data_IF_344556855397
#
_entry.id   IF_344556855397
#
_cell.length_a   1.000
_cell.length_b   1.000
_cell.length_c   1.000
_cell.angle_alpha   90.00
_cell.angle_beta   90.00
_cell.angle_gamma   90.00
#
_symmetry.space_group_name_H-M   'P 1'
#
loop_
_entity.id
_entity.type
_entity.pdbx_description
1 polymer ?
#
# COMPACT_ATOMS: atom_id res chain seq x y z
N UNK A 1 -3.46 -32.70 33.31
CA UNK A 1 -2.69 -33.40 34.66
C UNK A 1 -2.39 -31.76 35.23
N UNK A 2 -3.58 -31.33 35.60
CA UNK A 2 -3.62 -29.84 35.94
C UNK A 2 -4.09 -29.84 37.67
N UNK A 3 -3.68 -31.08 38.09
CA UNK A 3 -4.59 -31.01 39.50
C UNK A 3 -3.85 -31.10 40.94
N UNK A 4 -2.66 -30.69 40.65
CA UNK A 4 -1.36 -30.64 42.05
C UNK A 4 -0.84 -29.49 42.35
N UNK A 5 -1.00 -28.47 41.98
CA UNK A 5 -0.50 -27.09 42.46
C UNK A 5 -1.40 -26.34 42.46
N UNK A 6 -2.32 -25.83 43.66
CA UNK A 6 -2.39 -24.73 44.23
C UNK A 6 -1.56 -23.41 44.19
N UNK A 7 -2.45 -22.54 42.65
CA UNK A 7 -1.47 -21.32 42.52
C UNK A 7 -1.16 -21.97 40.80
N UNK A 8 -1.71 -22.80 40.44
CA UNK A 8 -0.81 -22.78 38.56
C UNK A 8 -1.74 -21.81 38.21
N UNK A 9 -3.06 -20.70 38.24
CA UNK A 9 -3.76 -19.86 37.71
C UNK A 9 -2.84 -18.67 38.04
N UNK A 10 -2.25 -18.48 39.40
CA UNK A 10 -1.72 -17.29 39.59
C UNK A 10 0.13 -17.44 38.78
N UNK A 11 0.28 -17.95 38.46
CA UNK A 11 1.54 -18.47 37.17
C UNK A 11 1.19 -18.42 35.85
N UNK A 12 0.28 -18.67 35.67
CA UNK A 12 -0.10 -17.88 34.24
C UNK A 12 -0.74 -16.51 34.12
N UNK A 13 -1.57 -15.90 35.14
CA UNK A 13 -1.90 -14.38 35.08
C UNK A 13 -0.12 -13.74 34.94
N UNK A 14 0.58 -14.32 35.63
CA UNK A 14 2.44 -13.71 35.71
C UNK A 14 3.20 -14.17 34.42
N UNK A 15 2.55 -14.73 33.57
CA UNK A 15 3.43 -15.47 32.51
C UNK A 15 2.49 -14.31 31.53
N UNK A 16 1.45 -14.50 31.67
CA UNK A 16 0.20 -13.23 30.63
C UNK A 16 0.77 -11.63 30.58
N UNK A 17 1.30 -11.36 31.79
CA UNK A 17 2.11 -9.87 32.31
C UNK A 17 3.18 -10.27 31.27
N UNK A 18 4.02 -11.41 30.76
CA UNK A 18 4.80 -10.78 29.79
C UNK A 18 4.29 -10.78 28.49
N UNK A 19 3.30 -10.65 28.37
CA UNK A 19 2.51 -9.99 27.11
C UNK A 19 2.64 -8.43 26.98
N UNK A 20 2.63 -7.84 28.46
CA UNK A 20 2.88 -6.23 28.56
C UNK A 20 4.30 -5.74 27.84
N UNK A 21 5.10 -6.77 27.56
CA UNK A 21 5.99 -6.50 26.60
C UNK A 21 5.41 -5.85 25.17
N UNK A 22 4.73 -6.44 24.71
CA UNK A 22 3.75 -5.71 23.45
C UNK A 22 3.87 -4.32 23.40
N UNK A 23 3.41 -3.88 24.63
CA UNK A 23 3.78 -2.22 25.22
C UNK A 23 4.57 -1.79 24.44
N UNK A 24 5.86 -2.69 24.09
CA UNK A 24 7.00 -2.27 23.80
C UNK A 24 6.76 -1.17 22.42
N UNK A 25 5.65 -1.80 21.61
CA UNK A 25 5.33 -1.59 20.25
C UNK A 25 4.66 0.03 20.12
N UNK A 26 4.25 0.54 21.64
CA UNK A 26 4.32 2.20 22.00
C UNK A 26 5.65 2.99 21.80
N UNK A 27 7.01 2.46 22.13
CA UNK A 27 7.92 2.61 21.73
C UNK A 27 8.66 3.22 20.40
N UNK A 28 8.26 2.20 19.19
CA UNK A 28 8.14 2.75 17.66
C UNK A 28 7.15 3.71 17.36
N UNK A 29 6.17 4.20 18.58
CA UNK A 29 5.20 5.38 18.08
C UNK A 29 6.07 6.66 18.46
N UNK A 30 7.33 6.29 19.26
CA UNK A 30 8.08 7.46 19.68
C UNK A 30 9.03 8.12 18.29
N UNK A 31 8.79 7.09 17.20
CA UNK A 31 9.46 7.24 15.60
C UNK A 31 8.54 7.85 15.02
N UNK A 32 7.12 8.17 15.40
CA UNK A 32 6.18 8.77 14.91
C UNK A 32 6.35 10.13 14.74
N UNK A 33 7.65 10.97 15.20
CA UNK A 33 7.94 12.06 15.11
C UNK A 33 7.77 12.94 13.27
N UNK A 34 8.06 11.80 12.17
CA UNK A 34 7.73 11.95 11.55
C UNK A 34 6.07 11.65 10.78
N UNK A 35 5.17 11.33 11.60
CA UNK A 35 3.97 10.97 10.64
C UNK A 35 3.16 11.98 10.02
N UNK A 36 3.82 13.05 10.39
CA UNK A 36 3.11 14.38 9.07
C UNK A 36 4.12 14.19 7.66
N UNK A 37 4.82 14.02 8.20
CA UNK A 37 5.45 13.79 6.50
C UNK A 37 5.00 12.45 5.98
N UNK A 38 4.63 11.70 6.31
CA UNK A 38 3.48 10.59 5.77
C UNK A 38 2.58 10.80 5.27
N UNK A 39 1.58 11.30 6.58
CA UNK A 39 0.34 12.08 6.84
C UNK A 39 0.18 12.86 5.25
N UNK A 40 1.31 13.51 4.83
CA UNK A 40 1.04 14.82 4.43
C UNK A 40 1.57 14.15 2.47
N UNK A 41 2.50 13.22 2.46
CA UNK A 41 3.04 12.19 1.52
C UNK A 41 1.82 11.67 0.52
N UNK A 42 0.91 11.30 2.10
CA UNK A 42 -0.11 10.06 1.48
C UNK A 42 -1.54 11.43 1.21
N UNK A 43 -1.73 12.15 1.55
CA UNK A 43 -2.59 13.52 1.20
C UNK A 43 -2.25 13.75 0.03
N UNK A 44 -1.06 14.07 -0.38
CA UNK A 44 -0.73 14.71 -1.55
C UNK A 44 -0.66 13.63 -2.71
N UNK A 45 -0.45 11.95 -2.42
CA UNK A 45 -1.01 11.26 -3.46
C UNK A 45 -2.11 10.20 -3.94
N UNK A 46 -3.59 11.41 -2.98
CA UNK A 46 -4.41 10.33 -2.52
C UNK A 46 -5.33 10.37 -3.74
N UNK A 47 -4.93 11.80 -4.42
CA UNK A 47 -6.50 11.56 -5.94
C UNK A 47 -5.52 9.98 -7.17
N UNK A 48 -3.98 10.18 -7.08
CA UNK A 48 -3.94 9.23 -7.66
C UNK A 48 -4.21 7.63 -6.59
N UNK A 49 -3.98 7.54 -5.51
CA UNK A 49 -4.09 6.17 -5.41
C UNK A 49 -5.57 5.99 -5.52
N UNK A 50 -6.50 6.76 -5.49
CA UNK A 50 -8.28 7.17 -5.37
C UNK A 50 -8.11 6.38 -6.71
N UNK A 51 -7.41 6.89 -8.02
CA UNK A 51 -7.74 6.68 -9.19
C UNK A 51 -7.59 5.05 -9.29
N UNK A 52 -6.40 5.02 -8.63
CA UNK A 52 -5.66 3.10 -8.72
C UNK A 52 -6.94 2.62 -8.43
N UNK A 53 -7.22 2.93 -7.26
CA UNK A 53 -8.10 2.09 -6.58
C UNK A 53 -9.55 1.48 -6.98
N UNK A 54 -10.04 2.84 -7.57
CA UNK A 54 -11.25 2.69 -8.48
C UNK A 54 -10.86 1.65 -9.69
N UNK A 55 -9.82 1.84 -10.48
CA UNK A 55 -9.10 1.09 -11.78
C UNK A 55 -9.38 -0.53 -11.14
N UNK A 56 -8.59 -1.07 -9.88
CA UNK A 56 -8.21 -1.86 -9.82
C UNK A 56 -9.99 -2.48 -9.82
N UNK A 57 -10.45 -2.14 -8.74
CA UNK A 57 -11.93 -2.47 -8.26
C UNK A 57 -12.87 -2.79 -9.70
N UNK A 58 -12.62 -1.77 -10.31
CA UNK A 58 -13.44 -2.06 -11.79
C UNK A 58 -12.86 -3.06 -12.38
N UNK A 59 -11.20 -3.32 -12.76
CA UNK A 59 -11.14 -4.89 -13.20
C UNK A 59 -11.50 -6.13 -12.72
N UNK A 60 -11.34 -5.93 -11.00
CA UNK A 60 -12.30 -6.69 -10.36
C UNK A 60 -12.98 -7.49 -10.39
N UNK A 61 -14.40 -6.42 -10.45
CA UNK A 61 -16.13 -6.73 -10.70
C UNK A 61 -15.77 -7.18 -12.14
N UNK A 62 -15.32 -6.61 -13.38
CA UNK A 62 -15.26 -7.30 -14.81
C UNK A 62 -14.84 -8.49 -14.72
N UNK A 63 -13.84 -8.50 -14.49
CA UNK A 63 -13.18 -10.04 -14.37
C UNK A 63 -13.60 -10.94 -13.51
N UNK A 64 -14.33 -11.31 -12.54
CA UNK A 64 -14.69 -11.56 -11.55
C UNK A 64 -16.31 -12.66 -12.02
N UNK A 65 -16.97 -11.25 -12.95
CA UNK A 65 -18.49 -11.77 -13.71
C UNK A 65 -18.01 -12.14 -15.18
N UNK A 66 -16.74 -12.14 -15.72
CA UNK A 66 -16.92 -12.94 -16.79
C UNK A 66 -16.16 -14.70 -16.70
N UNK A 67 -15.25 -14.84 -15.52
CA UNK A 67 -14.96 -15.89 -15.12
C UNK A 67 -16.40 -16.81 -14.15
N UNK A 68 -17.60 -16.18 -13.98
CA UNK A 68 -18.72 -16.58 -13.40
C UNK A 68 -18.93 -16.73 -14.93
N UNK A 69 -19.24 -16.25 -16.22
CA UNK A 69 -19.80 -16.34 -17.08
C UNK A 69 -19.23 -17.58 -17.90
N UNK A 70 -17.45 -18.01 -17.88
CA UNK A 70 -16.54 -18.60 -18.53
C UNK A 70 -16.75 -20.41 -17.71
N UNK A 71 -16.46 -20.06 -16.52
CA UNK A 71 -16.03 -20.98 -16.01
C UNK A 71 -17.62 -21.75 -15.47
N UNK A 72 -18.27 -21.42 -15.13
CA UNK A 72 -19.92 -21.40 -14.04
C UNK A 72 -19.59 -22.00 -12.69
N UNK A 73 -21.10 -22.63 -12.23
CA UNK A 73 -21.08 -23.51 -10.85
C UNK A 73 -19.82 -24.63 -11.19
N UNK A 74 -20.14 -25.08 -11.92
CA UNK A 74 -19.28 -26.56 -12.52
C UNK A 74 -18.06 -26.58 -11.77
N UNK A 75 -17.18 -25.40 -11.87
CA UNK A 75 -15.59 -25.39 -11.69
C UNK A 75 -15.42 -24.44 -10.17
N UNK A 76 -16.49 -24.20 -9.76
CA UNK A 76 -16.34 -23.49 -8.34
C UNK A 76 -16.81 -21.99 -8.55
N UNK A 77 -16.72 -21.68 -9.40
CA UNK A 77 -17.49 -20.15 -9.62
C UNK A 77 -18.73 -20.41 -9.57
N UNK A 78 -19.15 -20.14 -8.13
CA UNK A 78 -20.63 -20.59 -8.21
C UNK A 78 -21.54 -19.25 -8.18
N UNK A 79 -20.96 -18.09 -7.87
CA UNK A 79 -21.42 -16.71 -8.04
C UNK A 79 -20.41 -15.31 -8.78
N UNK A 80 -21.07 -14.67 -8.82
CA UNK A 80 -19.98 -13.45 -9.04
C UNK A 80 -19.32 -12.59 -8.42
N UNK A 81 -19.37 -12.95 -6.73
CA UNK A 81 -18.68 -12.44 -5.83
C UNK A 81 -17.39 -13.59 -5.55
N UNK A 82 -17.38 -14.69 -5.72
CA UNK A 82 -16.86 -16.05 -5.70
C UNK A 82 -15.53 -15.78 -6.80
N UNK A 83 -16.14 -15.39 -8.32
CA UNK A 83 -15.79 -14.83 -8.66
C UNK A 83 -15.00 -13.36 -8.58
N UNK A 84 -15.66 -12.16 -8.18
CA UNK A 84 -14.75 -11.27 -7.42
C UNK A 84 -13.75 -11.88 -6.44
N UNK A 85 -14.08 -12.56 -5.45
CA UNK A 85 -12.71 -13.00 -4.40
C UNK A 85 -11.63 -13.92 -5.22
N UNK A 86 -11.75 -14.59 -6.48
CA UNK A 86 -10.65 -15.34 -6.88
C UNK A 86 -10.23 -14.02 -7.81
N UNK A 87 -10.69 -12.72 -8.09
CA UNK A 87 -10.14 -11.82 -9.02
C UNK A 87 -9.06 -10.88 -8.02
N UNK A 88 -9.70 -11.32 -6.49
CA UNK A 88 -8.56 -9.78 -5.90
C UNK A 88 -7.40 -11.16 -5.30
N UNK A 89 -7.29 -12.12 -5.10
CA UNK A 89 -6.55 -13.07 -4.63
C UNK A 89 -5.49 -13.02 -5.46
N UNK A 90 -6.17 -13.56 -7.28
CA UNK A 90 -4.98 -13.18 -8.38
C UNK A 90 -4.48 -11.54 -8.63
N UNK A 91 -5.17 -10.82 -8.36
CA UNK A 91 -4.89 -9.79 -8.71
C UNK A 91 -3.64 -9.27 -7.51
N UNK A 92 -4.08 -9.51 -6.18
CA UNK A 92 -3.09 -9.10 -4.94
C UNK A 92 -2.75 -9.83 -4.94
N UNK A 93 -1.59 -10.91 -5.60
CA UNK A 93 -0.75 -11.82 -5.92
C UNK A 93 -0.87 -12.49 -4.73
N UNK A 94 -1.88 -13.23 -4.18
CA UNK A 94 -1.85 -14.08 -3.03
C UNK A 94 -1.88 -15.40 -3.56
N UNK A 95 -2.60 -15.84 -4.43
CA UNK A 95 -3.32 -16.84 -4.73
C UNK A 95 -3.24 -18.06 -4.05
N UNK A 96 -4.33 -18.48 -3.00
CA UNK A 96 -4.49 -19.08 -2.14
C UNK A 96 -4.91 -20.34 -2.96
N UNK A 97 -5.32 -20.44 -4.39
CA UNK A 97 -5.61 -21.84 -5.28
C UNK A 97 -6.68 -22.50 -4.89
N UNK A 98 -7.61 -21.86 -3.76
CA UNK A 98 -9.01 -22.81 -3.39
C UNK A 98 -9.77 -22.68 -4.48
N UNK A 99 -9.62 -21.66 -5.47
CA UNK A 99 -10.69 -21.21 -6.66
C UNK A 99 -9.57 -21.01 -7.96
N UNK A 100 -9.59 -22.31 -8.76
CA UNK A 100 -9.02 -21.85 -10.15
C UNK A 100 -9.35 -22.06 -11.16
N UNK A 101 -9.28 -21.46 -12.56
CA UNK A 101 -9.99 -21.85 -13.59
C UNK A 101 -9.85 -23.46 -14.17
N UNK A 102 -10.86 -23.80 -14.65
CA UNK A 102 -10.21 -25.05 -15.21
C UNK A 102 -10.49 -24.98 -16.18
N UNK A 103 -11.24 -24.62 -17.10
CA UNK A 103 -11.34 -24.33 -18.99
C UNK A 103 -10.31 -23.65 -19.71
N UNK A 104 -9.83 -23.97 -20.84
CA UNK A 104 -8.82 -23.43 -21.75
C UNK A 104 -8.96 -21.65 -21.60
N UNK A 105 -10.41 -21.74 -21.74
CA UNK A 105 -10.78 -19.92 -21.92
C UNK A 105 -10.68 -19.39 -20.63
N UNK A 106 -11.01 -19.66 -19.84
CA UNK A 106 -10.54 -19.45 -18.17
C UNK A 106 -8.96 -18.99 -17.94
N UNK A 107 -8.56 -20.13 -18.10
CA UNK A 107 -6.86 -19.94 -17.76
C UNK A 107 -6.61 -18.73 -18.53
N UNK A 108 -6.59 -18.91 -19.98
CA UNK A 108 -6.40 -17.33 -20.72
C UNK A 108 -7.06 -16.28 -20.11
N UNK A 109 -7.64 -16.00 -19.94
CA UNK A 109 -8.35 -15.03 -19.00
C UNK A 109 -7.42 -14.78 -17.98
N UNK A 110 -7.21 -16.02 -17.35
CA UNK A 110 -6.44 -15.59 -15.79
C UNK A 110 -4.87 -15.29 -16.53
N UNK A 111 -4.27 -15.34 -17.32
CA UNK A 111 -3.32 -14.81 -17.71
C UNK A 111 -3.21 -13.62 -18.03
N UNK A 112 -3.94 -13.20 -18.71
CA UNK A 112 -4.60 -12.26 -19.13
C UNK A 112 -4.55 -10.65 -17.90
N UNK A 113 -5.13 -11.53 -16.83
CA UNK A 113 -5.58 -10.93 -15.24
C UNK A 113 -4.26 -10.96 -14.69
N UNK A 114 -3.51 -11.51 -14.60
CA UNK A 114 -1.93 -12.01 -14.05
C UNK A 114 -1.03 -10.31 -14.43
N UNK A 115 -1.03 -10.41 -16.14
CA UNK A 115 0.07 -9.27 -16.41
C UNK A 115 -0.64 -8.14 -15.72
N UNK A 116 -2.19 -7.81 -15.69
CA UNK A 116 -2.72 -6.73 -14.88
C UNK A 116 -2.68 -6.89 -14.08
N UNK A 117 -2.58 -7.38 -13.01
CA UNK A 117 -1.98 -7.11 -11.58
C UNK A 117 -0.54 -7.08 -11.61
N UNK A 118 -0.14 -7.09 -12.28
CA UNK A 118 1.72 -6.60 -11.95
C UNK A 118 1.74 -4.87 -12.70
N UNK A 119 1.10 -5.08 -13.28
CA UNK A 119 0.90 -3.71 -14.29
C UNK A 119 0.23 -2.56 -12.90
N UNK A 120 -0.66 -3.05 -12.05
CA UNK A 120 -1.35 -2.48 -10.89
C UNK A 120 -0.18 -2.10 -10.00
N UNK A 121 0.02 -3.19 -9.29
CA UNK A 121 1.32 -3.37 -8.54
C UNK A 121 2.48 -2.02 -8.51
N UNK A 122 2.88 -1.88 -10.18
CA UNK A 122 3.82 -0.98 -10.18
C UNK A 122 3.36 -0.02 -9.95
N UNK A 123 2.26 0.70 -10.23
CA UNK A 123 1.57 2.03 -9.55
C UNK A 123 1.43 2.98 -8.43
N UNK A 124 1.58 1.91 -7.09
CA UNK A 124 1.00 2.93 -6.06
C UNK A 124 2.47 3.04 -5.65
N UNK A 125 3.46 1.75 -5.20
CA UNK A 125 5.20 1.90 -5.44
C UNK A 125 5.84 3.21 -6.07
N UNK A 126 5.71 3.56 -7.56
CA UNK A 126 5.58 4.60 -8.53
C UNK A 126 5.87 6.01 -7.57
N UNK A 127 4.03 5.47 -7.07
CA UNK A 127 3.84 6.77 -6.80
C UNK A 127 3.99 7.55 -5.60
N UNK A 128 4.18 6.35 -4.58
CA UNK A 128 4.92 6.54 -3.22
C UNK A 128 6.23 7.11 -3.44
N UNK A 129 7.10 6.41 -4.19
CA UNK A 129 8.40 6.38 -4.27
C UNK A 129 8.46 7.65 -4.92
N UNK A 130 7.94 8.58 -5.57
CA UNK A 130 8.02 9.56 -6.26
C UNK A 130 7.62 10.93 -5.22
N UNK A 131 6.60 10.74 -4.56
CA UNK A 131 6.16 11.38 -3.49
C UNK A 131 7.43 11.18 -2.21
N UNK A 132 8.01 10.29 -1.63
CA UNK A 132 9.19 10.60 -1.48
C UNK A 132 10.58 11.41 -1.56
N UNK A 133 10.83 10.98 -3.08
CA UNK A 133 11.92 11.76 -3.19
C UNK A 133 11.22 13.01 -3.70
N UNK A 134 10.13 13.45 -3.89
CA UNK A 134 10.02 15.20 -3.37
C UNK A 134 10.37 15.52 -2.44
N UNK A 135 9.50 14.77 -1.34
CA UNK A 135 9.50 15.80 0.14
C UNK A 135 11.21 15.39 0.74
N UNK A 136 12.08 14.27 0.15
CA UNK A 136 13.53 14.41 0.52
C UNK A 136 14.20 16.11 0.06
N UNK A 137 13.61 16.45 -1.21
CA UNK A 137 14.40 17.47 -2.18
C UNK A 137 13.74 19.13 -1.94
N UNK A 138 12.61 18.19 -0.65
CA UNK A 138 11.87 19.91 -0.41
C UNK A 138 12.63 20.47 1.13
N UNK A 139 13.80 21.12 0.89
CA UNK A 139 14.51 21.49 2.55
C UNK A 139 14.07 22.79 2.43
N UNK A 140 13.08 23.61 2.61
CA UNK A 140 13.21 25.02 2.55
C UNK A 140 14.22 25.61 2.54
N UNK A 141 15.12 26.18 2.19
CA UNK A 141 16.11 27.21 2.12
C UNK A 141 15.67 28.43 2.69
N UNK A 142 16.22 29.17 3.63
CA UNK A 142 15.42 30.37 4.23
C UNK A 142 16.70 31.22 3.49
N UNK A 143 16.96 30.69 2.39
CA UNK A 143 17.93 31.58 1.41
C UNK A 143 17.04 32.62 0.61
N UNK A 144 17.11 34.37 0.73
CA UNK A 144 16.73 35.17 -0.08
C UNK A 144 17.63 35.19 -1.11
N UNK A 145 17.06 35.79 -2.06
CA UNK A 145 18.28 36.99 -3.24
C UNK A 145 18.36 38.19 -2.40
N UNK A 146 19.26 38.68 -1.99
CA UNK A 146 19.81 40.08 -1.94
C UNK A 146 19.24 41.03 -2.74
N UNK A 147 19.22 40.89 -3.69
CA UNK A 147 19.04 41.73 -5.03
C UNK A 147 17.52 42.21 -5.21
N UNK A 148 17.30 41.10 -5.71
CA UNK A 148 15.67 41.23 -6.29
C UNK A 148 14.56 40.59 -4.42
N UNK A 149 15.06 40.16 -3.23
CA UNK A 149 14.44 39.59 -2.61
C UNK A 149 13.53 38.66 -2.98
N UNK A 150 13.96 37.61 -3.93
CA UNK A 150 13.08 36.46 -3.71
C UNK A 150 13.60 34.86 -2.79
N UNK A 151 12.37 34.45 -3.08
CA UNK A 151 12.90 33.25 -1.84
C UNK A 151 12.55 31.67 -3.00
N UNK A 152 12.88 30.72 -2.54
CA UNK A 152 12.65 29.07 -3.13
C UNK A 152 14.04 28.61 -4.01
N UNK A 153 15.17 29.51 -3.27
CA UNK A 153 16.41 28.64 -3.84
C UNK A 153 16.58 27.42 -3.45
N UNK A 154 17.21 26.76 -4.33
CA UNK A 154 17.44 24.85 -4.16
C UNK A 154 18.66 25.09 -3.30
N UNK A 155 18.79 24.59 -2.33
CA UNK A 155 19.75 23.97 -1.25
C UNK A 155 21.15 24.59 -1.55
N UNK A 156 21.51 23.95 -2.84
CA UNK A 156 23.06 24.13 -3.67
C UNK A 156 23.12 25.03 -4.74
N UNK A 157 22.09 26.01 -5.03
CA UNK A 157 22.05 27.17 -5.71
C UNK A 157 23.34 28.44 -5.47
N UNK A 158 23.55 28.96 -6.40
CA UNK A 158 24.81 29.42 -6.23
C UNK A 158 24.50 30.75 -7.01
N UNK A 159 23.54 30.81 -7.64
CA UNK A 159 22.55 31.87 -8.59
C UNK A 159 21.16 31.43 -8.51
N UNK A 160 20.71 33.07 -8.13
CA UNK A 160 19.73 33.03 -8.16
C UNK A 160 18.98 32.97 -9.25
N UNK A 161 17.52 32.02 -9.39
CA UNK A 161 16.48 31.88 -10.63
C UNK A 161 15.83 32.71 -11.42
N UNK A 162 15.83 33.55 -10.80
CA UNK A 162 14.94 35.13 -11.07
C UNK A 162 15.40 36.00 -11.91
N UNK A 163 16.78 36.56 -10.93
CA UNK A 163 17.74 37.57 -11.24
C UNK A 163 19.40 37.26 -11.89
N UNK A 164 19.53 36.13 -11.86
CA UNK A 164 21.09 35.63 -12.17
C UNK A 164 22.41 35.99 -10.95
N UNK A 165 21.72 36.81 -10.07
CA UNK A 165 22.75 37.10 -8.96
C UNK A 165 22.90 36.26 -8.22
N UNK A 166 24.41 36.44 -7.83
CA UNK A 166 25.00 35.28 -7.18
C UNK A 166 24.13 35.59 -5.36
N UNK A 167 23.57 34.17 -4.96
CA UNK A 167 23.03 33.89 -4.31
C UNK A 167 23.75 33.74 -2.28
#
# INVERSE_FOLDING_TARGET
ASLLLPGAESLLLLRALRLLRIFRIFKLARFMSEERALRESLYAARARITVFLVTALISIVLMGALMYLIEGPENGFTSIPVGMYWAVVTLTTVGYGDVTPQTPAGQLMSVAMMILGYSLIIVPTGILSAELARAKNHVPTSQYCRECSREGHDSDATNCKYCGATL
#
